data_IF_771019080706
#
_entry.id   IF_771019080706
#
_cell.length_a   1.000
_cell.length_b   1.000
_cell.length_c   1.000
_cell.angle_alpha   90.00
_cell.angle_beta   90.00
_cell.angle_gamma   90.00
#
_symmetry.space_group_name_H-M   'P 1'
#
loop_
_entity.id
_entity.type
_entity.pdbx_description
1 polymer ?
#
# COMPACT_ATOMS: atom_id res chain seq x y z
N UNK A 1 -5.57 -3.33 21.32
CA UNK A 1 -5.57 -2.92 20.03
C UNK A 1 -4.02 -2.04 19.83
N UNK A 2 -3.30 -2.03 21.55
CA UNK A 2 -2.46 -1.20 21.39
C UNK A 2 -0.75 -2.10 21.57
N UNK A 3 -1.07 -3.36 22.13
CA UNK A 3 -0.35 -4.22 21.81
C UNK A 3 0.36 -4.84 20.83
N UNK A 4 -0.51 -4.68 19.68
CA UNK A 4 0.29 -5.30 18.57
C UNK A 4 0.84 -4.20 17.46
N UNK A 5 0.77 -2.93 17.95
CA UNK A 5 1.83 -1.87 17.42
C UNK A 5 3.11 -1.71 17.43
N UNK A 6 3.18 -2.23 19.03
CA UNK A 6 4.56 -2.06 19.46
C UNK A 6 5.42 -2.88 18.95
N UNK A 7 5.21 -3.96 17.96
CA UNK A 7 5.95 -4.95 17.54
C UNK A 7 6.53 -4.45 15.90
N UNK A 8 5.54 -3.83 15.63
CA UNK A 8 5.85 -3.25 14.28
C UNK A 8 6.82 -1.98 14.45
N UNK A 9 6.87 -1.31 15.13
CA UNK A 9 7.37 -0.16 15.90
C UNK A 9 8.93 -0.58 15.86
N UNK A 10 9.46 -1.40 17.17
CA UNK A 10 10.63 -2.23 17.08
C UNK A 10 11.05 -2.95 15.45
N UNK A 11 10.33 -3.45 14.87
CA UNK A 11 11.11 -3.83 13.48
C UNK A 11 10.78 -2.67 12.76
N UNK A 12 10.49 -2.00 12.61
CA UNK A 12 10.57 -0.75 11.59
C UNK A 12 11.97 -0.14 12.30
N UNK A 13 12.48 0.05 13.13
CA UNK A 13 13.31 1.17 13.70
C UNK A 13 14.60 0.61 13.73
N UNK A 14 14.63 -0.67 13.79
CA UNK A 14 15.99 -1.57 13.74
C UNK A 14 16.36 -1.15 11.60
N UNK A 15 15.30 -0.95 10.78
CA UNK A 15 16.14 -0.77 9.43
C UNK A 15 15.48 0.87 9.10
N UNK A 16 15.01 1.60 10.19
CA UNK A 16 14.97 2.83 10.21
C UNK A 16 15.14 3.73 11.91
N UNK A 17 16.23 4.35 12.57
CA UNK A 17 15.79 4.64 13.65
C UNK A 17 15.25 5.76 13.36
N UNK A 18 15.27 6.89 12.61
CA UNK A 18 14.31 7.79 12.53
C UNK A 18 13.34 7.84 12.20
N UNK A 19 12.27 6.63 12.17
CA UNK A 19 11.01 6.32 11.90
C UNK A 19 10.01 7.46 12.33
N UNK A 20 9.43 8.39 11.41
CA UNK A 20 8.42 8.97 11.73
C UNK A 20 6.89 8.10 11.61
N UNK A 21 6.48 7.38 10.55
CA UNK A 21 5.70 6.99 10.16
C UNK A 21 6.01 5.54 9.51
N UNK A 22 4.92 4.34 10.07
CA UNK A 22 5.22 3.49 9.47
C UNK A 22 3.57 3.05 8.64
N UNK A 23 3.92 2.60 7.32
CA UNK A 23 2.34 2.84 6.64
C UNK A 23 2.15 0.80 6.18
N UNK A 24 1.63 0.34 7.09
CA UNK A 24 1.68 -1.32 7.13
C UNK A 24 0.23 -1.75 5.77
N UNK A 25 0.42 -2.17 4.69
CA UNK A 25 -0.58 -2.73 3.83
C UNK A 25 -0.49 -4.29 3.77
N UNK A 26 -1.39 -5.00 4.65
CA UNK A 26 -1.36 -6.50 4.87
C UNK A 26 -2.42 -6.99 3.47
N UNK A 27 -2.92 -8.11 3.56
CA UNK A 27 -3.94 -8.66 2.59
C UNK A 27 -5.43 -8.57 2.46
N UNK A 28 -5.64 -8.05 4.09
CA UNK A 28 -7.33 -7.70 4.09
C UNK A 28 -7.06 -5.87 5.63
N UNK A 29 -6.41 -5.44 5.66
CA UNK A 29 -5.80 -4.54 6.95
C UNK A 29 -5.04 -3.78 6.40
N UNK A 30 -4.85 -2.81 7.13
CA UNK A 30 -4.45 -1.62 6.91
C UNK A 30 -4.13 -0.68 8.06
N UNK A 31 -2.32 -0.43 8.36
CA UNK A 31 -2.16 0.50 9.38
C UNK A 31 -0.98 1.50 9.34
N UNK A 32 -1.55 2.37 9.47
CA UNK A 32 -0.50 3.88 9.69
C UNK A 32 -0.21 4.14 11.42
N UNK A 33 1.01 4.00 11.48
CA UNK A 33 1.66 4.40 12.98
C UNK A 33 2.20 5.21 12.59
N UNK A 34 2.22 6.48 13.72
CA UNK A 34 2.94 7.61 13.72
C UNK A 34 3.97 6.95 14.94
N UNK A 35 4.96 7.84 14.88
CA UNK A 35 6.08 7.72 15.63
C UNK A 35 5.83 9.44 16.00
N UNK A 36 6.46 9.72 17.24
CA UNK A 36 6.91 11.00 17.38
C UNK A 36 7.96 11.03 19.05
N UNK A 37 8.95 11.76 18.91
CA UNK A 37 10.16 11.76 20.18
C UNK A 37 10.40 10.03 20.56
N UNK A 38 10.54 8.84 19.47
CA UNK A 38 10.60 7.77 19.86
C UNK A 38 9.55 6.43 20.42
N UNK A 39 8.53 7.21 20.36
CA UNK A 39 7.46 6.55 20.80
C UNK A 39 5.85 6.85 19.97
N UNK A 40 4.95 6.00 20.11
CA UNK A 40 4.22 5.53 19.03
C UNK A 40 3.06 6.68 19.62
N UNK A 41 2.87 7.91 18.42
CA UNK A 41 2.23 8.98 18.97
C UNK A 41 0.67 8.61 18.24
N UNK A 42 0.28 7.70 17.74
CA UNK A 42 -1.13 8.20 16.91
C UNK A 42 -1.38 6.53 15.91
N UNK A 43 -2.35 5.59 15.83
CA UNK A 43 -2.54 4.88 14.93
C UNK A 43 -3.67 4.84 14.45
N UNK A 44 -3.88 4.51 12.54
CA UNK A 44 -5.15 4.43 11.96
C UNK A 44 -5.10 2.97 11.61
N UNK A 45 -6.66 2.12 12.11
CA UNK A 45 -6.88 1.12 11.03
C UNK A 45 -7.98 1.48 10.26
N UNK A 46 -7.68 0.45 8.90
CA UNK A 46 -8.69 -0.01 8.38
C UNK A 46 -8.75 -1.18 8.54
N UNK A 47 -10.03 -1.84 8.92
CA UNK A 47 -10.44 -3.11 9.05
C UNK A 47 -11.11 -3.72 8.71
N UNK A 48 -12.12 -2.31 7.97
CA UNK A 48 -13.39 -2.94 7.70
C UNK A 48 -13.52 -3.05 5.90
N UNK A 49 -12.54 -2.72 5.25
CA UNK A 49 -12.58 -2.66 4.05
C UNK A 49 -11.30 -3.21 2.98
N UNK A 50 -11.11 -4.43 2.17
CA UNK A 50 -10.48 -5.01 1.62
C UNK A 50 -10.06 -4.22 0.24
N UNK A 51 -11.01 -3.19 0.40
CA UNK A 51 -10.63 -2.74 -1.20
C UNK A 51 -9.04 -1.69 -1.51
N UNK A 52 -8.98 -1.67 -0.26
CA UNK A 52 -7.22 -0.57 -0.41
C UNK A 52 -5.85 -1.95 0.08
N UNK A 53 -6.60 -3.37 -0.10
CA UNK A 53 -5.30 -4.07 0.74
C UNK A 53 -4.62 -4.87 -0.97
N UNK A 54 -3.94 -5.85 0.05
CA UNK A 54 -3.67 -6.40 -1.24
C UNK A 54 -4.42 -7.85 -1.85
N UNK A 55 -5.34 -8.49 -0.83
CA UNK A 55 -6.67 -9.04 -1.53
C UNK A 55 -7.61 -8.67 -3.15
N UNK A 56 -7.34 -7.30 -2.83
CA UNK A 56 -8.31 -6.46 -3.81
C UNK A 56 -7.28 -6.50 -5.41
N UNK A 57 -5.79 -6.48 -4.98
CA UNK A 57 -4.97 -6.60 -6.39
C UNK A 57 -5.15 -8.25 -6.61
N UNK A 58 -5.11 -9.10 -5.72
CA UNK A 58 -4.80 -10.60 -6.22
C UNK A 58 -6.43 -10.57 -6.99
N UNK A 59 -7.32 -10.21 -6.23
CA UNK A 59 -8.58 -10.81 -7.39
C UNK A 59 -8.59 -10.28 -8.40
N UNK A 60 -7.85 -8.94 -8.90
CA UNK A 60 -7.74 -8.67 -10.57
C UNK A 60 -6.94 -9.40 -11.26
N UNK A 61 -5.55 -9.47 -10.73
CA UNK A 61 -5.11 -10.65 -11.01
C UNK A 61 -5.51 -12.20 -11.60
N UNK A 62 -6.34 -12.68 -11.11
CA UNK A 62 -6.88 -14.09 -10.82
C UNK A 62 -7.77 -13.48 -12.30
N UNK A 63 -8.25 -12.52 -12.04
CA UNK A 63 -9.72 -12.48 -12.94
C UNK A 63 -9.01 -12.18 -13.87
N UNK A 64 -8.21 -11.38 -14.79
CA UNK A 64 -7.01 -11.21 -15.45
C UNK A 64 -6.20 -12.52 -16.14
N UNK A 65 -6.23 -13.67 -15.00
CA UNK A 65 -5.91 -15.02 -15.70
C UNK A 65 -3.77 -14.79 -15.67
N UNK A 66 -3.53 -13.90 -14.71
CA UNK A 66 -2.37 -13.74 -14.19
C UNK A 66 -1.97 -14.49 -12.70
N UNK A 67 -0.25 -14.07 -12.44
CA UNK A 67 0.04 -14.62 -11.33
C UNK A 67 -0.17 -13.39 -10.30
N UNK A 68 -0.21 -12.86 -9.39
CA UNK A 68 -0.14 -11.56 -8.13
C UNK A 68 1.51 -10.82 -8.84
N UNK A 69 2.31 -12.04 -8.86
CA UNK A 69 3.66 -11.82 -9.35
C UNK A 69 3.94 -11.14 -10.64
N UNK A 70 3.31 -11.84 -11.51
CA UNK A 70 3.65 -11.21 -13.08
C UNK A 70 2.83 -9.91 -13.27
N UNK A 71 1.71 -9.80 -12.43
CA UNK A 71 0.41 -8.70 -12.34
C UNK A 71 1.50 -7.54 -12.28
N UNK A 72 2.31 -7.75 -10.83
CA UNK A 72 2.93 -6.54 -10.53
C UNK A 72 3.78 -6.39 -11.40
N UNK A 73 4.96 -7.22 -12.29
CA UNK A 73 6.22 -6.83 -12.87
C UNK A 73 5.48 -6.38 -14.62
N UNK A 74 3.86 -6.54 -14.97
CA UNK A 74 3.21 -5.93 -15.65
C UNK A 74 3.23 -4.11 -15.84
N UNK A 75 2.86 -4.02 -14.30
CA UNK A 75 2.48 -2.75 -13.71
C UNK A 75 3.86 -1.81 -14.33
N UNK A 76 5.18 -2.16 -13.83
CA UNK A 76 6.05 -1.53 -13.99
C UNK A 76 6.29 -1.23 -15.76
N UNK A 77 5.78 -1.82 -16.44
CA UNK A 77 5.61 -1.11 -17.97
C UNK A 77 4.74 -0.21 -18.46
N UNK A 78 3.84 0.04 -17.32
CA UNK A 78 2.53 0.79 -17.73
C UNK A 78 3.11 2.08 -18.43
N UNK A 79 2.39 2.56 -19.43
CA UNK A 79 2.57 4.17 -20.09
C UNK A 79 2.16 4.97 -19.96
N UNK A 80 0.47 4.20 -19.35
CA UNK A 80 -0.79 5.17 -19.08
C UNK A 80 -1.83 4.38 -17.93
N UNK A 81 -0.81 4.63 -16.65
CA UNK A 81 -1.29 3.95 -15.24
C UNK A 81 -2.77 4.89 -15.66
N UNK A 82 -4.00 3.82 -16.07
CA UNK A 82 -5.32 4.09 -15.99
C UNK A 82 -6.43 4.49 -14.50
N UNK A 83 -6.11 6.15 -14.79
CA UNK A 83 -7.17 6.35 -13.24
C UNK A 83 -8.61 5.21 -12.91
N UNK A 84 -8.27 4.61 -11.85
CA UNK A 84 -9.72 3.54 -11.81
C UNK A 84 -10.59 4.35 -10.44
N UNK A 85 -10.00 5.55 -9.82
CA UNK A 85 -10.17 6.09 -8.81
C UNK A 85 -10.10 5.41 -7.64
N UNK A 86 -10.90 5.54 -6.28
CA UNK A 86 -10.42 4.92 -5.09
C UNK A 86 -11.76 4.37 -4.09
N UNK A 87 -12.86 3.98 -5.48
CA UNK A 87 -13.96 3.17 -4.87
C UNK A 87 -13.65 1.89 -4.37
N UNK A 88 -14.87 1.42 -3.65
CA UNK A 88 -15.38 -0.16 -3.63
C UNK A 88 -14.98 -0.79 -4.43
N UNK A 89 -14.37 -1.99 -4.30
CA UNK A 89 -14.18 -3.54 -4.99
C UNK A 89 -15.06 -3.29 -6.33
N UNK A 90 -16.63 -3.75 -5.86
CA UNK A 90 -18.18 -3.86 -6.42
C UNK A 90 -17.81 -2.41 -7.98
N UNK A 91 -17.54 -1.39 -7.62
CA UNK A 91 -17.32 -0.59 -8.37
C UNK A 91 -15.79 -0.65 -9.44
N UNK A 92 -15.61 -0.52 -8.59
CA UNK A 92 -13.66 -1.09 -9.64
C UNK A 92 -14.27 -2.14 -10.35
N UNK A 93 -14.40 -3.21 -10.70
CA UNK A 93 -15.16 -4.38 -11.20
C UNK A 93 -15.60 -3.50 -12.53
N UNK A 94 -16.42 -2.31 -12.72
CA UNK A 94 -17.10 -1.70 -13.81
C UNK A 94 -15.74 -0.80 -14.04
N UNK A 95 -15.01 0.02 -13.08
CA UNK A 95 -14.39 0.97 -14.14
C UNK A 95 -13.44 -0.24 -14.65
N UNK A 96 -12.39 -1.29 -14.40
CA UNK A 96 -11.56 -2.23 -15.30
C UNK A 96 -12.18 -2.76 -16.50
N UNK A 97 -13.45 -3.16 -16.28
CA UNK A 97 -14.20 -3.45 -17.52
C UNK A 97 -14.49 -2.59 -18.53
N UNK A 98 -14.64 -0.93 -17.83
CA UNK A 98 -14.52 -0.06 -18.66
C UNK A 98 -13.32 0.45 -19.69
N UNK A 99 -12.31 0.39 -18.46
CA UNK A 99 -10.94 0.71 -19.15
C UNK A 99 -10.52 -0.38 -20.06
N UNK A 100 -10.67 -1.76 -19.69
CA UNK A 100 -10.31 -2.96 -21.12
C UNK A 100 -11.90 -2.68 -22.42
N UNK A 101 -12.43 -2.29 -22.57
CA UNK A 101 -13.04 -1.84 -23.89
C UNK A 101 -12.86 -0.35 -24.29
N UNK A 102 -12.27 0.41 -23.39
CA UNK A 102 -11.56 1.53 -24.13
C UNK A 102 -9.76 1.26 -24.90
N UNK A 103 -9.20 0.15 -24.37
CA UNK A 103 -8.27 -0.19 -25.03
C UNK A 103 -7.16 -0.10 -23.78
N UNK A 104 -7.46 -0.31 -22.61
CA UNK A 104 -6.11 0.01 -21.75
C UNK A 104 -5.23 -1.51 -21.69
N UNK A 105 -3.83 -1.75 -21.63
CA UNK A 105 -3.65 -2.22 -21.47
C UNK A 105 -3.03 -3.14 -20.09
N UNK A 106 -3.23 -4.52 -19.88
CA UNK A 106 -2.73 -5.21 -18.30
C UNK A 106 -1.89 -4.09 -17.60
N UNK A 107 -0.77 -3.87 -18.13
CA UNK A 107 0.40 -3.13 -17.83
C UNK A 107 -0.32 -1.73 -17.08
N UNK A 108 -1.39 -0.90 -17.74
CA UNK A 108 -2.25 0.37 -17.81
C UNK A 108 -3.21 0.31 -16.12
N UNK A 109 -3.77 -0.92 -16.38
CA UNK A 109 -4.51 -1.52 -15.47
C UNK A 109 -4.11 -2.10 -14.41
N UNK A 110 -2.92 -2.80 -14.03
CA UNK A 110 -2.77 -3.13 -13.07
C UNK A 110 -1.73 -2.24 -12.53
N UNK A 111 -0.91 -1.16 -12.72
CA UNK A 111 -0.20 0.35 -12.36
C UNK A 111 -1.28 0.81 -11.99
N UNK A 112 -2.81 1.17 -12.37
CA UNK A 112 -3.66 1.76 -11.78
C UNK A 112 -4.35 1.55 -10.63
N UNK A 113 -4.41 0.02 -10.50
CA UNK A 113 -4.63 -0.62 -9.11
C UNK A 113 -3.88 -0.59 -8.13
N UNK A 114 -2.67 -0.03 -8.33
CA UNK A 114 -1.44 0.15 -7.52
C UNK A 114 -1.76 1.52 -6.76
N UNK A 115 -2.05 2.40 -7.71
CA UNK A 115 -2.31 3.94 -7.98
C UNK A 115 -2.95 3.91 -6.94
N UNK A 116 -4.52 2.97 -7.10
CA UNK A 116 -5.89 3.21 -6.42
C UNK A 116 -5.75 2.81 -4.77
N UNK A 117 -4.63 1.61 -4.51
CA UNK A 117 -4.27 0.71 -3.09
C UNK A 117 -3.86 2.39 -2.50
N UNK A 118 -2.92 2.77 -3.01
CA UNK A 118 -2.18 3.65 -2.63
C UNK A 118 -3.06 5.29 -2.08
N UNK A 119 -3.60 5.85 -3.22
CA UNK A 119 -4.55 7.06 -2.86
C UNK A 119 -5.84 6.54 -1.66
N UNK A 120 -6.10 5.43 -1.85
CA UNK A 120 -7.40 4.81 -0.95
C UNK A 120 -6.55 4.94 0.66
N UNK A 121 -5.12 4.11 1.12
CA UNK A 121 -4.46 4.29 2.13
C UNK A 121 -4.27 5.76 2.38
N UNK A 122 -3.66 6.77 2.16
CA UNK A 122 -3.62 7.60 1.96
C UNK A 122 -4.29 9.32 2.12
N UNK A 123 -5.62 9.03 1.68
CA UNK A 123 -6.72 9.95 1.31
C UNK A 123 -7.73 9.31 2.01
N UNK A 124 -7.91 8.37 2.01
CA UNK A 124 -9.42 7.65 3.02
C UNK A 124 -8.80 7.32 4.11
N UNK A 125 -7.75 7.06 4.63
CA UNK A 125 -7.58 6.34 5.78
C UNK A 125 -6.27 7.26 6.57
N UNK A 126 -5.76 7.99 6.14
CA UNK A 126 -4.52 8.46 6.85
C UNK A 126 -5.06 9.64 6.76
N UNK A 127 -5.63 10.16 5.35
CA UNK A 127 -6.61 11.12 5.49
C UNK A 127 -5.16 12.37 5.66
N UNK A 128 -4.19 12.42 4.87
CA UNK A 128 -3.61 13.41 4.73
C UNK A 128 -3.76 14.27 3.68
N UNK A 129 -3.36 15.50 3.90
CA UNK A 129 -3.80 16.57 3.06
C UNK A 129 -2.56 17.36 2.32
N UNK A 130 -0.76 17.02 3.17
CA UNK A 130 0.17 17.38 2.25
C UNK A 130 1.20 16.64 2.61
N UNK A 131 2.11 16.28 2.00
CA UNK A 131 3.41 14.93 1.41
C UNK A 131 3.83 15.10 3.44
N UNK A 132 3.98 16.21 3.92
CA UNK A 132 4.62 16.28 5.06
C UNK A 132 4.00 15.83 6.26
N UNK A 133 2.35 15.65 6.35
CA UNK A 133 1.85 14.70 7.15
C UNK A 133 2.39 13.61 7.68
N UNK A 134 3.09 12.59 6.76
CA UNK A 134 4.07 11.11 6.93
C UNK A 134 4.93 11.36 7.13
N UNK A 135 5.73 12.65 7.78
CA UNK A 135 7.56 12.82 7.88
C UNK A 135 8.29 12.39 7.24
N UNK A 136 9.43 12.52 7.09
CA UNK A 136 10.73 12.59 6.46
C UNK A 136 11.25 11.23 6.36
N UNK A 137 11.00 10.16 7.56
CA UNK A 137 11.56 8.98 7.62
C UNK A 137 10.16 7.48 7.54
N UNK A 138 10.03 7.30 6.11
CA UNK A 138 8.93 6.36 6.28
C UNK A 138 8.97 4.99 5.95
N UNK A 139 8.58 4.35 6.85
CA UNK A 139 9.00 2.94 6.54
C UNK A 139 7.22 2.20 6.11
N UNK A 140 7.29 1.54 5.24
CA UNK A 140 6.53 0.40 4.30
C UNK A 140 6.72 -0.94 4.47
N UNK A 141 5.86 -1.25 5.13
CA UNK A 141 5.61 -3.09 5.00
C UNK A 141 4.37 -3.44 4.91
N UNK A 142 4.22 -4.82 5.27
CA UNK A 142 2.91 -5.83 4.85
C UNK A 142 3.00 -6.11 3.48
N UNK A 143 2.57 -7.03 3.56
CA UNK A 143 3.03 -8.00 1.95
C UNK A 143 2.19 -7.77 0.56
N UNK A 144 1.74 -6.93 0.78
CA UNK A 144 1.24 -5.76 -0.17
C UNK A 144 2.75 -5.19 -0.87
N UNK A 145 3.55 -4.49 -0.27
CA UNK A 145 4.43 -3.60 -0.32
C UNK A 145 5.54 -4.69 -0.69
N UNK A 146 5.53 -5.84 -1.32
CA UNK A 146 6.24 -6.68 -2.20
C UNK A 146 6.06 -6.45 -3.68
N UNK A 147 5.25 -5.93 -3.61
CA UNK A 147 4.45 -5.49 -5.09
C UNK A 147 5.24 -3.98 -5.46
N UNK A 148 6.38 -3.93 -6.65
CA UNK A 148 7.44 -2.90 -6.89
C UNK A 148 6.14 -1.95 -7.05
N UNK A 149 5.28 -1.86 -8.26
CA UNK A 149 4.63 -1.24 -8.51
C UNK A 149 3.21 -0.20 -7.29
N UNK A 150 3.38 -0.95 -6.01
CA UNK A 150 2.62 -0.39 -5.19
C UNK A 150 3.40 0.66 -4.42
N UNK A 151 4.79 0.01 -3.95
CA UNK A 151 5.69 0.89 -3.61
C UNK A 151 6.31 2.61 -4.30
N UNK A 152 6.41 1.86 -5.80
CA UNK A 152 6.60 3.16 -6.63
C UNK A 152 5.20 4.08 -6.71
N UNK A 153 4.19 3.57 -6.99
CA UNK A 153 2.88 4.55 -6.50
C UNK A 153 3.00 5.64 -5.25
N UNK A 154 3.16 4.42 -4.01
CA UNK A 154 3.32 5.29 -3.28
C UNK A 154 4.31 6.12 -2.81
N UNK A 155 5.80 5.92 -3.46
CA UNK A 155 6.79 7.12 -3.52
C UNK A 155 6.61 8.28 -4.45
N UNK A 156 5.39 7.98 -5.31
CA UNK A 156 5.08 8.98 -6.67
C UNK A 156 4.02 9.91 -5.91
N UNK A 157 3.13 9.42 -5.27
CA UNK A 157 1.88 10.10 -4.45
C UNK A 157 2.31 10.80 -3.77
N UNK A 158 2.84 10.11 -2.39
CA UNK A 158 3.39 11.05 -1.50
C UNK A 158 4.05 11.67 -1.61
N UNK A 159 5.71 11.89 -2.99
CA UNK A 159 7.01 12.54 -2.90
C UNK A 159 8.06 11.99 -1.68
N UNK A 160 7.92 10.92 -0.72
CA UNK A 160 8.51 10.53 0.10
C UNK A 160 9.10 9.42 -0.03
N UNK A 161 10.34 8.98 -0.06
CA UNK A 161 11.01 8.36 -0.33
C UNK A 161 10.89 7.18 1.01
N UNK A 162 10.60 5.76 1.00
CA UNK A 162 10.03 4.95 1.53
C UNK A 162 11.00 3.48 1.84
N UNK A 163 11.26 3.19 3.13
CA UNK A 163 12.41 2.40 3.38
C UNK A 163 11.29 1.01 3.58
N UNK A 164 11.85 0.36 2.51
CA UNK A 164 10.83 -1.45 2.20
C UNK A 164 12.05 -2.54 2.77
N UNK A 165 11.78 -3.03 3.83
CA UNK A 165 12.51 -4.07 4.31
C UNK A 165 12.42 -5.01 3.60
N UNK A 166 13.15 -6.01 3.57
CA UNK A 166 13.40 -7.51 2.72
C UNK A 166 12.23 -8.04 3.32
N UNK A 167 12.13 -8.33 5.08
CA UNK A 167 10.78 -8.95 5.96
C UNK A 167 9.46 -8.30 5.97
N UNK A 168 9.43 -7.23 4.42
CA UNK A 168 7.97 -6.35 5.05
C UNK A 168 7.07 -6.97 5.46
N UNK A 169 6.32 -8.51 4.91
CA UNK A 169 5.60 -9.01 5.11
C UNK A 169 5.45 -9.88 6.50
N UNK A 170 6.78 -9.62 7.15
CA UNK A 170 6.70 -10.93 8.76
C UNK A 170 6.94 -9.57 10.13
N UNK A 171 7.14 -8.56 9.18
CA UNK A 171 8.00 -7.06 10.60
C UNK A 171 7.27 -7.37 11.68
N UNK A 172 5.67 -7.69 12.34
CA UNK A 172 5.30 -7.99 13.36
C UNK A 172 5.34 -8.94 14.06
N UNK A 173 6.35 -9.70 13.22
CA UNK A 173 6.46 -11.22 14.23
C UNK A 173 7.85 -10.85 14.19
N UNK A 174 8.95 -10.33 13.66
CA UNK A 174 9.81 -10.09 13.59
C UNK A 174 10.44 -8.89 14.99
N UNK A 175 9.45 -8.02 15.39
CA UNK A 175 9.65 -7.00 16.20
C UNK A 175 8.84 -7.74 17.15
N UNK A 176 7.85 -8.90 17.31
CA UNK A 176 7.23 -9.55 18.91
C UNK A 176 8.57 -10.91 19.21
N UNK A 177 10.00 -11.27 18.60
CA UNK A 177 10.78 -11.78 18.73
C UNK A 177 11.94 -11.31 19.24
#
# INVERSE_FOLDING_TARGET
GEVKTIPHYYAAACFEPEVDCILDIGGQDMKCIKIKDGTVDSVQLNEACSSGCGSFIETFAKSLNYSVKDFAKEALFAKNPTDLGTRCTVFMNSNVKQAQKEGATVADISAGLAYSVIKNALFKVIKITNASDLGKHVVVQGGTFYNDAVLRSFEKISGCRAVRPDIAGIMGAFGAA
#
